data_IF_933085040010
#
_entry.id   IF_933085040010
#
_cell.length_a   1.000
_cell.length_b   1.000
_cell.length_c   1.000
_cell.angle_alpha   90.00
_cell.angle_beta   90.00
_cell.angle_gamma   90.00
#
_symmetry.space_group_name_H-M   'P 1'
#
loop_
_entity.id
_entity.type
_entity.pdbx_description
1 polymer ?
#
# COMPACT_ATOMS: atom_id res chain seq x y z
N UNK A 1 30.85 -0.15 23.87
CA UNK A 1 30.42 -0.45 22.35
C UNK A 1 30.69 1.12 21.64
N UNK A 2 31.25 1.30 20.62
CA UNK A 2 31.81 2.39 19.10
C UNK A 2 31.01 2.96 19.19
N UNK A 3 30.46 3.79 18.92
CA UNK A 3 30.15 5.05 18.08
C UNK A 3 29.05 4.48 16.73
N UNK A 4 30.00 3.94 15.75
CA UNK A 4 29.60 3.36 15.05
C UNK A 4 28.54 2.28 15.36
N UNK A 5 28.54 1.29 15.65
CA UNK A 5 27.62 0.08 16.15
C UNK A 5 26.41 1.17 16.71
N UNK A 6 26.52 1.88 17.71
CA UNK A 6 24.94 2.31 18.26
C UNK A 6 24.26 3.05 17.20
N UNK A 7 24.96 3.47 15.98
CA UNK A 7 23.88 4.31 15.14
C UNK A 7 23.84 3.02 14.14
N UNK A 8 24.75 1.92 13.65
CA UNK A 8 24.04 0.76 13.17
C UNK A 8 22.94 0.03 14.06
N UNK A 9 22.62 0.02 14.61
CA UNK A 9 21.54 -0.34 15.55
C UNK A 9 20.52 0.43 15.75
N UNK A 10 20.49 1.62 15.91
CA UNK A 10 19.86 2.88 15.58
C UNK A 10 18.72 2.47 14.54
N UNK A 11 19.46 2.51 13.32
CA UNK A 11 18.79 1.98 11.86
C UNK A 11 18.59 0.85 11.71
N UNK A 12 18.89 -0.55 12.07
CA UNK A 12 18.21 -2.07 12.49
C UNK A 12 16.97 -2.00 13.10
N UNK A 13 17.03 -1.09 14.14
CA UNK A 13 16.01 -0.67 15.11
C UNK A 13 15.02 0.46 13.63
N UNK A 14 15.18 1.04 13.11
CA UNK A 14 14.07 1.92 12.76
C UNK A 14 13.48 0.93 11.79
N UNK A 15 14.12 0.16 11.10
CA UNK A 15 13.92 -0.95 10.20
C UNK A 15 12.07 -1.67 10.21
N UNK A 16 12.21 -1.46 11.85
CA UNK A 16 10.67 -2.32 12.51
C UNK A 16 9.53 -1.43 13.47
N UNK A 17 10.35 0.22 13.68
CA UNK A 17 9.80 1.11 13.74
C UNK A 17 10.00 2.60 13.42
N UNK A 18 9.34 2.37 12.00
CA UNK A 18 9.64 3.37 11.40
C UNK A 18 9.93 5.28 11.06
N UNK A 19 8.93 5.40 12.50
CA UNK A 19 9.07 6.84 12.98
C UNK A 19 10.68 7.10 13.63
N UNK A 20 11.70 6.01 13.55
CA UNK A 20 12.73 6.54 13.88
C UNK A 20 14.06 6.61 12.78
N UNK A 21 13.54 6.65 11.94
CA UNK A 21 14.45 6.48 10.62
C UNK A 21 15.23 8.08 11.19
N UNK A 22 14.33 8.92 10.70
CA UNK A 22 14.67 10.47 10.65
C UNK A 22 15.69 10.64 12.11
N UNK A 23 15.66 10.23 13.28
CA UNK A 23 16.56 9.86 14.01
C UNK A 23 17.93 9.46 14.05
N UNK A 24 17.73 8.15 13.34
CA UNK A 24 18.66 7.45 13.10
C UNK A 24 19.72 8.39 12.36
N UNK A 25 19.18 8.38 11.21
CA UNK A 25 20.02 9.86 9.88
C UNK A 25 20.43 10.71 10.89
N UNK A 26 19.87 11.54 11.94
CA UNK A 26 20.20 12.79 12.61
C UNK A 26 21.39 12.17 13.39
N UNK A 27 21.47 10.87 14.17
CA UNK A 27 23.00 10.51 15.06
C UNK A 27 23.98 10.26 14.01
N UNK A 28 23.71 9.80 12.60
CA UNK A 28 24.78 9.50 11.60
C UNK A 28 24.99 10.92 11.01
N UNK A 29 24.08 12.23 10.91
CA UNK A 29 24.56 13.23 10.42
C UNK A 29 25.65 13.92 11.33
N UNK A 30 25.18 14.12 13.01
CA UNK A 30 25.90 14.56 14.14
C UNK A 30 27.32 13.72 14.50
N UNK A 31 27.33 12.56 14.22
CA UNK A 31 28.67 12.15 14.30
C UNK A 31 29.89 11.91 13.03
N UNK A 32 29.21 12.58 12.04
CA UNK A 32 29.86 13.33 10.77
C UNK A 32 30.27 14.34 10.65
N UNK A 33 29.29 15.18 11.72
CA UNK A 33 29.57 16.62 11.89
C UNK A 33 28.55 16.96 10.38
N UNK A 34 28.16 16.06 9.48
CA UNK A 34 27.19 16.84 8.39
C UNK A 34 26.13 17.60 8.89
N UNK A 35 25.40 18.34 7.69
CA UNK A 35 24.43 19.22 7.98
C UNK A 35 23.06 18.85 8.15
N UNK A 36 23.12 17.39 7.23
CA UNK A 36 22.33 16.79 7.37
C UNK A 36 22.42 15.06 6.36
N UNK A 37 21.56 14.09 6.98
CA UNK A 37 22.09 12.96 6.51
C UNK A 37 20.50 12.28 5.60
N UNK A 38 20.39 11.94 4.40
CA UNK A 38 19.23 11.65 3.79
C UNK A 38 19.35 9.83 3.47
N UNK A 39 17.73 9.63 3.07
CA UNK A 39 17.91 8.06 2.73
C UNK A 39 16.08 8.62 1.53
N UNK A 40 16.79 8.27 0.27
CA UNK A 40 15.77 8.51 -0.99
C UNK A 40 15.35 6.93 -1.55
N UNK A 41 14.07 7.03 -2.06
CA UNK A 41 13.59 5.69 -2.88
C UNK A 41 13.15 7.12 -3.96
N UNK A 42 13.93 6.05 -5.03
CA UNK A 42 14.13 6.40 -6.23
C UNK A 42 13.29 5.34 -6.76
N UNK A 43 12.14 5.00 -8.18
CA UNK A 43 11.63 4.10 -8.36
C UNK A 43 11.71 3.90 -10.21
N UNK A 44 11.23 3.08 -10.65
CA UNK A 44 11.88 2.92 -12.15
C UNK A 44 10.59 4.63 -12.50
N UNK A 45 11.26 5.03 -13.79
CA UNK A 45 11.18 6.55 -14.58
C UNK A 45 11.51 7.19 -13.49
N UNK A 46 12.49 7.31 -12.24
CA UNK A 46 12.88 8.49 -11.54
C UNK A 46 11.75 9.31 -10.73
N UNK A 47 10.57 8.52 -10.43
CA UNK A 47 9.79 8.68 -8.82
C UNK A 47 9.83 8.82 -8.23
N UNK A 48 10.21 9.98 -7.57
CA UNK A 48 10.72 9.58 -6.02
C UNK A 48 9.37 9.17 -5.26
N UNK A 49 9.82 7.40 -4.72
CA UNK A 49 8.59 7.01 -3.94
C UNK A 49 9.02 7.31 -2.19
N UNK A 50 10.32 7.80 -1.55
CA UNK A 50 9.99 8.37 -0.46
C UNK A 50 11.26 9.24 -0.52
N UNK A 51 10.98 10.40 0.19
CA UNK A 51 12.84 11.28 0.56
C UNK A 51 12.57 11.12 2.00
N UNK A 52 13.52 11.07 2.88
CA UNK A 52 13.51 11.36 4.38
C UNK A 52 14.92 12.12 4.64
N UNK A 53 15.01 13.10 5.21
CA UNK A 53 15.96 14.12 5.72
C UNK A 53 16.45 14.49 6.79
N UNK A 54 17.25 14.26 7.82
CA UNK A 54 17.04 14.14 8.93
C UNK A 54 17.08 15.92 9.13
N UNK A 55 16.43 16.78 10.21
CA UNK A 55 16.54 17.98 10.04
C UNK A 55 16.20 19.23 9.64
N UNK A 56 15.75 18.40 8.74
CA UNK A 56 14.65 19.82 7.45
C UNK A 56 13.35 20.21 7.41
N UNK A 57 13.13 21.41 7.04
CA UNK A 57 11.88 21.97 7.09
C UNK A 57 10.84 21.44 5.82
N UNK A 58 9.55 21.35 6.26
CA UNK A 58 9.05 20.73 5.25
C UNK A 58 8.67 21.83 4.05
N UNK A 59 9.23 22.71 3.78
CA UNK A 59 9.17 23.78 2.57
C UNK A 59 10.21 23.35 1.31
N UNK A 60 11.58 23.04 1.82
CA UNK A 60 12.79 22.37 1.87
C UNK A 60 12.63 21.24 1.21
N UNK A 61 11.82 20.34 2.15
CA UNK A 61 11.56 18.91 1.78
C UNK A 61 10.85 18.95 0.50
N UNK A 62 9.67 19.79 0.11
CA UNK A 62 8.39 19.79 -0.99
C UNK A 62 9.59 20.32 -1.60
N UNK A 63 10.22 21.25 -1.68
CA UNK A 63 11.51 22.17 -2.90
C UNK A 63 11.99 20.59 -3.67
N UNK A 64 12.47 19.70 -3.14
CA UNK A 64 13.46 18.69 -3.30
C UNK A 64 12.66 17.28 -4.04
N UNK A 65 11.01 17.66 -3.63
CA UNK A 65 10.48 16.57 -4.24
C UNK A 65 9.72 16.93 -5.64
N UNK A 66 10.41 16.78 -6.69
CA UNK A 66 10.24 17.69 -8.21
C UNK A 66 10.83 16.40 -8.69
N UNK A 67 9.40 15.24 -9.51
CA UNK A 67 9.87 14.40 -10.57
C UNK A 67 11.51 14.90 -11.42
N UNK A 68 10.98 15.83 -11.96
CA UNK A 68 12.39 16.45 -13.15
C UNK A 68 13.75 16.37 -12.41
N UNK A 69 13.68 16.81 -11.31
CA UNK A 69 15.35 16.50 -10.42
C UNK A 69 16.07 15.29 -9.63
N UNK A 70 15.02 13.91 -10.37
CA UNK A 70 15.61 12.79 -10.27
C UNK A 70 15.92 12.28 -11.13
N UNK A 71 16.08 13.23 -12.60
CA UNK A 71 16.55 12.36 -13.88
C UNK A 71 18.13 12.46 -13.76
N UNK A 72 19.28 11.62 -14.19
CA UNK A 72 20.14 11.18 -14.25
C UNK A 72 20.82 12.59 -15.16
N UNK A 73 20.43 12.71 -15.89
CA UNK A 73 20.94 14.40 -16.44
C UNK A 73 20.47 15.58 -16.07
N UNK A 74 19.91 15.66 -15.05
CA UNK A 74 19.47 16.74 -14.42
C UNK A 74 20.66 17.11 -12.68
N UNK A 75 20.59 15.48 -12.45
CA UNK A 75 20.79 15.02 -10.74
C UNK A 75 21.90 14.76 -10.67
N UNK A 76 23.42 15.03 -10.56
CA UNK A 76 24.36 14.85 -10.48
C UNK A 76 24.84 13.38 -9.76
N UNK A 77 24.21 13.74 -8.49
CA UNK A 77 23.92 12.64 -7.73
C UNK A 77 23.37 10.86 -8.33
N UNK A 78 22.17 11.76 -8.78
CA UNK A 78 21.41 10.14 -9.29
C UNK A 78 22.49 9.72 -10.36
N UNK A 79 22.71 10.79 -11.52
CA UNK A 79 24.03 10.04 -12.44
C UNK A 79 25.10 9.01 -11.51
N UNK A 80 25.08 9.71 -10.89
CA UNK A 80 26.87 9.12 -9.81
C UNK A 80 26.21 7.92 -9.36
N UNK A 81 25.19 7.31 -8.71
CA UNK A 81 24.45 6.24 -8.35
C UNK A 81 24.38 5.24 -9.82
N UNK A 82 23.62 5.57 -10.55
CA UNK A 82 23.59 4.61 -11.59
C UNK A 82 24.79 3.94 -11.87
N UNK A 83 25.80 4.70 -12.26
CA UNK A 83 26.71 4.33 -12.80
C UNK A 83 27.84 3.41 -11.87
N UNK A 84 27.97 3.71 -9.94
CA UNK A 84 28.73 3.15 -9.63
C UNK A 84 28.82 1.51 -9.26
N UNK A 85 29.96 1.29 -9.23
CA UNK A 85 29.98 -0.38 -8.70
C UNK A 85 29.18 -0.29 -7.01
N UNK A 86 28.24 -1.40 -7.17
CA UNK A 86 28.02 -1.47 -5.39
C UNK A 86 28.97 -1.64 -4.66
N UNK A 87 28.51 -0.88 -3.45
CA UNK A 87 28.69 -0.42 -2.18
C UNK A 87 29.91 0.66 -2.20
N UNK A 88 30.33 1.69 -3.52
CA UNK A 88 30.67 2.52 -3.81
C UNK A 88 30.59 3.58 -2.88
N UNK A 89 31.20 4.86 -2.38
CA UNK A 89 31.35 5.67 -1.63
C UNK A 89 31.79 6.46 -2.70
N UNK A 90 30.30 7.23 -3.15
CA UNK A 90 30.84 8.49 -3.99
C UNK A 90 30.97 9.95 -3.40
N UNK A 91 31.87 11.16 -3.67
CA UNK A 91 31.59 12.19 -3.09
C UNK A 91 32.30 12.96 -3.99
N UNK A 92 32.64 14.09 -3.64
CA UNK A 92 32.80 15.52 -4.49
C UNK A 92 33.23 15.48 -5.86
N UNK A 93 34.80 14.51 -5.62
CA UNK A 93 35.55 14.20 -6.84
C UNK A 93 34.57 13.64 -8.15
N UNK A 94 33.86 12.29 -7.68
CA UNK A 94 32.88 11.92 -8.87
C UNK A 94 31.57 12.79 -8.86
N UNK A 95 30.97 13.83 -8.09
CA UNK A 95 30.08 15.04 -8.13
C UNK A 95 30.51 16.01 -9.33
N UNK A 96 32.15 16.39 -8.97
CA UNK A 96 32.60 17.57 -10.09
C UNK A 96 32.89 17.05 -11.76
N UNK A 97 33.12 15.79 -11.30
CA UNK A 97 33.54 15.04 -13.34
C UNK A 97 31.97 15.33 -14.00
N UNK A 98 30.57 15.14 -13.35
CA UNK A 98 29.34 14.70 -13.70
C UNK A 98 28.63 16.27 -13.73
N UNK A 99 29.44 16.96 -13.01
CA UNK A 99 28.24 18.48 -13.47
C UNK A 99 28.48 18.81 -15.06
N UNK A 100 29.88 18.85 -16.07
CA UNK A 100 29.53 19.61 -16.50
C UNK A 100 28.85 18.65 -17.67
N UNK A 101 28.55 17.64 -17.40
CA UNK A 101 27.54 17.05 -17.96
C UNK A 101 26.34 16.68 -17.84
N UNK A 102 25.46 17.70 -17.49
CA UNK A 102 24.49 17.48 -17.34
C UNK A 102 23.56 18.96 -17.85
N UNK A 103 22.47 18.44 -18.56
CA UNK A 103 21.30 19.30 -19.56
C UNK A 103 21.22 20.77 -18.85
N UNK A 104 21.48 21.05 -17.75
CA UNK A 104 20.42 22.15 -16.82
C UNK A 104 20.80 22.34 -15.88
N UNK A 105 20.62 23.35 -15.20
CA UNK A 105 21.32 23.74 -14.05
C UNK A 105 20.54 23.31 -12.74
N UNK A 106 19.27 22.97 -12.63
CA UNK A 106 17.95 22.68 -11.81
C UNK A 106 18.42 22.29 -10.60
N UNK A 107 19.43 21.35 -10.75
CA UNK A 107 19.47 20.63 -9.54
C UNK A 107 20.77 21.37 -8.77
N UNK A 108 21.71 22.08 -9.10
CA UNK A 108 22.40 22.88 -8.79
C UNK A 108 21.65 24.11 -8.11
N UNK A 109 21.19 24.76 -8.73
CA UNK A 109 19.93 25.66 -8.15
C UNK A 109 19.55 25.82 -6.85
N UNK A 110 19.05 24.25 -7.22
CA UNK A 110 18.58 23.43 -5.47
C UNK A 110 19.14 23.01 -4.72
N UNK A 111 20.62 22.82 -5.00
CA UNK A 111 21.53 22.36 -3.85
C UNK A 111 22.15 23.56 -3.71
N UNK A 112 22.34 24.69 -3.80
CA UNK A 112 22.16 26.55 -3.67
C UNK A 112 21.66 27.19 -2.66
N UNK A 113 19.95 26.74 -3.27
CA UNK A 113 18.74 27.40 -2.21
C UNK A 113 19.05 26.05 -0.75
N UNK A 114 18.62 24.79 -1.19
CA UNK A 114 18.95 24.07 -0.07
C UNK A 114 20.22 24.34 0.54
N UNK A 115 21.11 24.83 0.62
CA UNK A 115 22.56 24.72 1.16
C UNK A 115 23.22 23.45 1.44
N UNK A 116 23.04 22.12 0.28
CA UNK A 116 23.47 21.26 -0.13
C UNK A 116 24.79 20.63 -1.22
N UNK A 117 25.67 21.75 -1.31
CA UNK A 117 26.23 21.58 -2.52
C UNK A 117 27.47 20.68 -2.17
N UNK A 118 27.69 19.66 -1.00
CA UNK A 118 28.76 18.84 -0.73
C UNK A 118 28.14 17.78 -0.37
N UNK A 119 28.97 16.52 0.11
CA UNK A 119 28.70 15.50 0.78
C UNK A 119 29.29 14.13 0.17
N UNK A 120 28.76 12.89 0.60
CA UNK A 120 28.94 11.82 -0.16
C UNK A 120 27.74 10.50 0.14
N UNK A 121 28.00 9.62 -0.85
CA UNK A 121 26.39 9.42 -1.19
C UNK A 121 27.29 7.62 -1.23
N UNK A 122 26.11 6.72 -1.16
CA UNK A 122 25.99 4.90 -1.58
C UNK A 122 24.76 4.76 -2.10
N UNK A 123 24.87 3.56 -3.28
CA UNK A 123 23.21 3.04 -3.19
C UNK A 123 23.44 1.94 -2.29
N UNK A 124 22.29 2.05 -1.43
CA UNK A 124 21.85 0.78 -0.55
C UNK A 124 21.49 -0.40 -1.30
N UNK A 125 20.12 -0.32 -2.00
CA UNK A 125 19.54 -0.93 -3.03
C UNK A 125 19.55 -0.52 -4.18
N UNK A 126 19.61 -1.70 -5.21
CA UNK A 126 19.47 -1.62 -6.44
C UNK A 126 18.48 -2.78 -6.82
N UNK A 127 17.57 -2.72 -7.96
CA UNK A 127 16.86 -3.62 -8.62
C UNK A 127 15.80 -3.59 -9.21
N UNK A 128 14.71 -4.06 -9.86
CA UNK A 128 13.71 -4.02 -10.91
C UNK A 128 12.78 -3.17 -10.35
N UNK A 129 12.69 -2.08 -9.16
CA UNK A 129 11.73 -1.54 -8.79
C UNK A 129 12.05 -0.05 -8.73
N UNK A 130 13.55 -0.27 -8.87
CA UNK A 130 14.13 1.21 -8.52
C UNK A 130 15.50 1.03 -8.04
N UNK A 131 15.91 1.94 -6.66
CA UNK A 131 17.42 1.89 -5.84
C UNK A 131 16.79 2.86 -5.14
N UNK A 132 17.34 3.07 -3.89
CA UNK A 132 17.54 3.70 -2.16
C UNK A 132 19.35 3.99 -2.34
N UNK A 133 18.98 4.87 -2.35
CA UNK A 133 19.95 6.15 -2.02
C UNK A 133 20.31 6.62 -0.80
N UNK A 134 21.77 6.48 -0.50
CA UNK A 134 22.02 6.93 1.24
C UNK A 134 22.55 8.08 0.72
N UNK A 135 22.92 9.39 1.76
CA UNK A 135 23.34 10.18 1.61
C UNK A 135 24.08 11.01 2.82
N UNK A 136 25.34 12.00 2.90
CA UNK A 136 25.03 12.71 3.64
C UNK A 136 25.33 14.14 2.53
N UNK A 137 24.43 15.03 3.55
CA UNK A 137 24.49 17.10 2.66
C UNK A 137 24.86 17.94 3.52
N UNK A 138 26.22 18.15 3.15
CA UNK A 138 26.75 19.32 3.42
C UNK A 138 26.76 20.67 3.01
N UNK A 139 26.65 21.65 3.85
CA UNK A 139 26.82 22.71 3.43
C UNK A 139 28.28 23.53 3.41
N UNK A 140 28.60 25.08 2.24
CA UNK A 140 29.62 25.27 2.12
C UNK A 140 30.41 25.72 3.37
N UNK A 141 29.54 25.77 4.62
CA UNK A 141 29.92 26.44 5.81
C UNK A 141 30.87 25.55 6.63
N UNK A 142 30.03 23.84 6.41
CA UNK A 142 30.31 22.35 6.64
C UNK A 142 31.40 21.85 5.70
N UNK A 143 31.62 22.24 4.11
CA UNK A 143 32.95 22.05 3.65
C UNK A 143 32.38 20.39 3.33
N UNK A 144 33.51 19.81 2.23
CA UNK A 144 33.57 18.51 1.53
C UNK A 144 33.71 17.74 2.93
N UNK A 145 33.49 16.44 2.13
CA UNK A 145 33.84 15.21 2.90
C UNK A 145 35.52 14.97 3.06
N UNK A 146 35.85 14.47 4.28
CA UNK A 146 36.99 14.03 4.72
C UNK A 146 36.84 12.13 4.65
N UNK A 147 38.27 11.84 4.70
CA UNK A 147 38.60 10.65 4.76
C UNK A 147 37.83 10.01 5.85
N UNK A 148 37.68 10.46 7.25
CA UNK A 148 37.27 10.02 8.42
C UNK A 148 35.53 10.02 8.43
N UNK A 149 34.86 11.16 7.85
CA UNK A 149 34.26 11.30 7.39
C UNK A 149 33.53 10.15 6.49
N UNK A 150 33.76 10.04 5.32
CA UNK A 150 33.32 9.04 4.57
C UNK A 150 33.96 7.22 5.34
N UNK A 151 34.97 7.05 6.05
CA UNK A 151 35.26 5.63 6.82
C UNK A 151 33.83 5.49 7.59
N UNK A 152 33.59 6.63 8.43
CA UNK A 152 31.93 6.79 9.25
C UNK A 152 30.95 6.56 8.69
N UNK A 153 30.90 7.26 7.62
CA UNK A 153 29.31 6.43 6.78
C UNK A 153 29.94 5.26 6.22
N UNK A 154 31.02 4.73 5.57
CA UNK A 154 30.91 3.37 5.24
C UNK A 154 30.86 2.15 6.57
N UNK A 155 31.03 2.54 7.47
CA UNK A 155 30.85 1.82 8.64
C UNK A 155 29.44 1.45 8.86
N UNK A 156 28.25 2.77 8.63
CA UNK A 156 26.97 2.50 9.00
C UNK A 156 26.21 1.78 8.22
N UNK A 157 26.73 1.88 6.65
CA UNK A 157 26.33 1.27 5.48
C UNK A 157 25.86 0.26 5.21
N UNK A 158 26.08 -0.91 5.69
CA UNK A 158 25.58 -1.80 5.92
C UNK A 158 24.54 -2.18 6.68
N UNK A 159 24.24 -1.61 7.85
CA UNK A 159 23.35 -1.88 8.84
C UNK A 159 22.02 -0.89 8.50
N UNK A 160 22.54 0.01 7.67
CA UNK A 160 21.44 1.25 6.80
C UNK A 160 20.82 0.02 5.81
N UNK A 161 21.68 -0.80 4.78
CA UNK A 161 21.33 -1.29 3.90
C UNK A 161 20.05 -2.32 4.44
N UNK A 162 20.96 -3.70 5.61
CA UNK A 162 20.41 -4.22 6.01
C UNK A 162 18.86 -3.76 6.92
N UNK A 163 18.89 -2.95 7.37
CA UNK A 163 17.13 -2.14 8.11
C UNK A 163 16.47 -2.01 6.52
N UNK A 164 16.92 -0.72 5.56
CA UNK A 164 16.26 -0.60 4.82
C UNK A 164 15.92 -2.07 3.46
N UNK A 165 16.34 -2.87 3.85
CA UNK A 165 15.78 -4.26 2.90
C UNK A 165 14.85 -4.96 4.05
N UNK A 166 15.55 -4.92 5.30
CA UNK A 166 14.48 -5.95 6.23
C UNK A 166 12.96 -4.94 5.85
N UNK A 167 12.92 -3.73 5.97
CA UNK A 167 11.51 -2.96 5.87
C UNK A 167 11.20 -3.17 4.36
N UNK A 168 11.66 -2.81 3.33
CA UNK A 168 11.13 -3.50 2.00
C UNK A 168 10.13 -4.67 2.00
N UNK A 169 11.19 -5.95 3.30
CA UNK A 169 10.35 -7.24 3.07
C UNK A 169 9.26 -6.65 3.79
N UNK A 170 9.30 -6.63 5.01
CA UNK A 170 7.91 -6.59 5.95
C UNK A 170 7.19 -5.96 4.96
N UNK A 171 7.39 -4.56 4.28
CA UNK A 171 6.04 -3.80 3.66
C UNK A 171 5.55 -4.84 2.53
N UNK A 172 6.06 -5.36 1.75
CA UNK A 172 5.56 -6.70 0.96
C UNK A 172 5.08 -7.76 1.03
N UNK A 173 5.45 -8.34 2.41
CA UNK A 173 4.72 -9.45 2.73
C UNK A 173 3.71 -8.68 3.54
N UNK A 174 2.94 -7.64 3.97
CA UNK A 174 2.09 -6.71 4.19
C UNK A 174 1.10 -7.03 3.45
N UNK A 175 1.44 -7.25 2.12
CA UNK A 175 0.39 -7.53 1.23
C UNK A 175 -0.44 -9.12 1.23
N UNK A 176 0.68 -9.95 1.68
CA UNK A 176 0.17 -11.31 1.48
C UNK A 176 -0.83 -11.18 2.85
N UNK A 177 -0.47 -10.97 4.10
CA UNK A 177 -0.89 -10.84 5.63
C UNK A 177 -2.49 -10.23 5.17
N UNK A 178 -2.37 -9.26 4.33
CA UNK A 178 -3.80 -8.77 3.95
C UNK A 178 -4.72 -9.94 3.71
N UNK A 179 -4.25 -9.98 2.26
CA UNK A 179 -5.08 -11.12 1.57
C UNK A 179 -5.45 -12.62 2.42
N UNK A 180 -4.34 -12.79 2.64
CA UNK A 180 -4.17 -14.41 3.56
C UNK A 180 -5.57 -14.07 4.80
N UNK A 181 -5.70 -12.63 5.08
CA UNK A 181 -6.96 -12.39 6.04
C UNK A 181 -8.26 -12.87 5.60
N UNK A 182 -8.45 -11.78 4.29
CA UNK A 182 -9.58 -11.53 3.68
C UNK A 182 -9.99 -13.21 3.11
N UNK A 183 -8.78 -14.17 2.77
CA UNK A 183 -8.76 -15.55 2.15
C UNK A 183 -9.55 -16.38 3.43
N UNK A 184 -9.01 -16.22 4.61
CA UNK A 184 -9.82 -16.97 5.50
C UNK A 184 -11.03 -16.55 6.23
N UNK A 185 -11.61 -15.52 6.00
CA UNK A 185 -12.81 -14.65 5.44
C UNK A 185 -13.65 -15.08 4.44
N UNK A 186 -13.13 -16.51 3.34
CA UNK A 186 -13.61 -16.43 2.09
C UNK A 186 -14.17 -15.36 1.36
N UNK A 187 -13.42 -13.68 1.65
CA UNK A 187 -13.78 -12.47 0.35
C UNK A 187 -12.98 -12.42 -0.12
N UNK A 188 -13.77 -12.31 -1.23
CA UNK A 188 -12.76 -12.08 -2.53
C UNK A 188 -12.45 -10.72 -2.14
N UNK A 189 -10.82 -11.01 -2.48
CA UNK A 189 -10.07 -9.45 -1.85
C UNK A 189 -9.01 -9.42 -3.10
N UNK A 190 -8.76 -8.07 -3.35
CA UNK A 190 -7.07 -7.44 -4.14
C UNK A 190 -6.50 -6.24 -3.20
N UNK A 191 -5.42 -6.79 -2.97
CA UNK A 191 -4.10 -5.92 -2.71
C UNK A 191 -4.12 -5.14 -3.11
N UNK A 192 -3.84 -3.61 -3.30
CA UNK A 192 -3.46 -2.64 -3.87
C UNK A 192 -2.56 -1.85 -3.41
N UNK A 193 -1.18 -1.42 -4.40
CA UNK A 193 -0.57 -0.37 -3.74
C UNK A 193 -0.93 0.96 -3.93
N UNK A 194 0.10 2.29 -4.05
CA UNK A 194 -0.34 3.65 -4.03
C UNK A 194 -0.95 3.54 -5.66
N UNK A 195 -0.28 3.13 -6.39
CA UNK A 195 -0.99 3.27 -7.83
C UNK A 195 -2.08 2.66 -8.32
N UNK A 196 -2.72 1.93 -7.41
CA UNK A 196 -4.07 1.08 -7.71
C UNK A 196 -3.74 -0.31 -8.19
N UNK A 197 -2.23 -0.53 -8.33
CA UNK A 197 -1.85 -1.92 -8.92
C UNK A 197 -2.33 -2.86 -8.01
N UNK A 198 -2.70 -4.25 -8.46
CA UNK A 198 -2.64 -5.63 -7.42
C UNK A 198 -1.42 -6.53 -7.14
N UNK A 199 -1.17 -5.96 -6.14
CA UNK A 199 0.31 -6.85 -5.20
C UNK A 199 -0.26 -8.22 -4.84
N UNK A 200 -1.86 -8.49 -4.47
CA UNK A 200 -1.82 -10.08 -4.10
C UNK A 200 -3.40 -9.92 -4.10
N UNK A 201 -4.18 -11.31 -4.16
CA UNK A 201 -5.20 -11.54 -4.51
C UNK A 201 -5.87 -13.05 -3.54
N UNK A 202 -6.68 -12.47 -2.99
CA UNK A 202 -7.43 -14.22 -2.39
C UNK A 202 -7.95 -14.80 -3.76
N UNK A 203 -8.04 -16.40 -3.26
CA UNK A 203 -8.31 -17.45 -4.66
C UNK A 203 -9.72 -17.25 -4.98
N UNK A 204 -10.64 -17.04 -3.76
CA UNK A 204 -12.51 -16.23 -4.15
C UNK A 204 -12.15 -14.83 -5.34
N UNK A 205 -10.64 -13.80 -5.19
CA UNK A 205 -10.53 -13.26 -6.01
C UNK A 205 -10.23 -13.55 -7.67
N UNK A 206 -9.23 -14.35 -7.20
CA UNK A 206 -8.68 -15.07 -8.38
C UNK A 206 -10.19 -16.05 -9.18
N UNK A 207 -10.92 -16.29 -8.64
CA UNK A 207 -11.65 -17.27 -9.48
C UNK A 207 -12.91 -16.11 -10.15
N UNK A 208 -13.33 -15.29 -9.47
CA UNK A 208 -13.85 -13.68 -10.76
C UNK A 208 -13.03 -13.36 -11.43
N UNK A 209 -11.36 -13.25 -11.70
CA UNK A 209 -10.73 -12.94 -12.90
C UNK A 209 -10.77 -14.57 -14.00
N UNK A 210 -10.73 -15.39 -13.53
CA UNK A 210 -11.00 -17.00 -14.06
C UNK A 210 -12.26 -16.43 -14.83
N UNK A 211 -13.15 -16.98 -14.34
CA UNK A 211 -15.25 -16.73 -14.76
C UNK A 211 -15.05 -15.31 -15.67
N UNK A 212 -14.16 -14.27 -15.80
CA UNK A 212 -13.53 -13.06 -16.90
C UNK A 212 -14.80 -11.97 -16.00
N UNK A 213 -15.99 -12.28 -15.00
CA UNK A 213 -16.03 -11.35 -14.29
C UNK A 213 -15.67 -9.89 -14.16
N UNK A 214 -13.94 -9.74 -13.34
CA UNK A 214 -13.29 -9.13 -13.37
C UNK A 214 -12.03 -9.46 -14.45
N UNK A 215 -11.07 -8.46 -14.48
CA UNK A 215 -10.07 -8.77 -15.69
C UNK A 215 -8.62 -7.72 -14.63
N UNK A 216 -7.57 -8.45 -15.21
CA UNK A 216 -6.42 -7.26 -14.58
C UNK A 216 -6.14 -7.04 -16.24
N UNK A 217 -5.58 -5.75 -16.46
CA UNK A 217 -4.85 -4.76 -17.24
C UNK A 217 -3.81 -4.16 -17.07
N UNK A 218 -2.34 -4.64 -17.31
CA UNK A 218 -1.22 -3.50 -16.31
C UNK A 218 -1.24 -3.39 -14.86
N UNK A 219 -1.77 -4.47 -14.50
CA UNK A 219 -1.79 -5.28 -13.29
C UNK A 219 -3.04 -4.41 -12.36
N UNK A 220 -4.31 -3.90 -13.41
CA UNK A 220 -5.05 -2.95 -12.59
C UNK A 220 -6.33 -3.69 -12.32
N UNK A 221 -7.26 -4.02 -11.36
CA UNK A 221 -8.59 -4.36 -11.87
C UNK A 221 -9.49 -3.45 -12.38
N UNK A 222 -9.61 -4.33 -13.48
CA UNK A 222 -10.29 -3.77 -14.52
C UNK A 222 -12.02 -4.11 -14.95
N UNK A 223 -12.90 -3.43 -15.49
CA UNK A 223 -14.52 -4.23 -15.98
C UNK A 223 -14.52 -4.49 -16.99
N UNK A 224 -15.35 -5.56 -17.67
CA UNK A 224 -15.71 -5.79 -19.03
C UNK A 224 -16.51 -4.78 -19.68
N UNK A 225 -17.53 -4.25 -18.75
CA UNK A 225 -18.37 -2.80 -19.61
C UNK A 225 -17.95 -2.05 -19.25
N UNK A 226 -17.64 -1.25 -20.52
CA UNK A 226 -17.15 0.12 -20.39
C UNK A 226 -17.68 1.40 -19.25
N UNK A 227 -18.80 1.24 -18.86
CA UNK A 227 -19.34 2.80 -17.85
C UNK A 227 -19.04 2.21 -17.13
N UNK A 228 -19.02 1.05 -16.29
CA UNK A 228 -18.67 0.07 -15.03
C UNK A 228 -17.13 0.41 -14.86
N UNK A 229 -16.46 0.28 -15.95
CA UNK A 229 -14.99 0.52 -15.74
C UNK A 229 -14.90 1.61 -15.61
N UNK A 230 -15.13 2.55 -16.30
CA UNK A 230 -15.12 4.47 -15.85
C UNK A 230 -15.44 4.74 -14.65
N UNK A 231 -16.77 3.92 -13.75
CA UNK A 231 -16.64 4.32 -12.66
C UNK A 231 -16.03 3.67 -11.70
N UNK A 232 -15.22 2.39 -12.21
CA UNK A 232 -14.25 2.39 -11.16
C UNK A 232 -13.15 3.26 -11.13
N UNK A 233 -12.55 2.94 -12.37
CA UNK A 233 -11.23 4.21 -12.82
C UNK A 233 -11.74 4.83 -11.87
N UNK A 234 -12.89 6.26 -11.85
CA UNK A 234 -12.70 6.92 -11.17
C UNK A 234 -12.79 7.35 -9.43
N UNK A 235 -13.61 5.94 -8.77
CA UNK A 235 -13.33 5.84 -7.65
C UNK A 235 -11.82 5.11 -7.10
N UNK A 236 -10.99 4.72 -7.83
CA UNK A 236 -9.67 4.53 -7.63
C UNK A 236 -9.00 5.38 -7.54
N UNK A 237 -9.00 6.50 -8.65
CA UNK A 237 -8.47 7.75 -8.93
C UNK A 237 -8.78 8.49 -7.53
N UNK A 238 -10.03 8.74 -7.20
CA UNK A 238 -10.48 9.63 -5.75
C UNK A 238 -10.07 9.55 -4.88
N UNK A 239 -9.51 7.35 -4.55
CA UNK A 239 -9.02 6.57 -3.72
C UNK A 239 -7.67 7.35 -3.30
N UNK A 240 -6.84 7.04 -4.53
CA UNK A 240 -5.75 7.15 -4.61
C UNK A 240 -5.09 8.82 -4.45
N UNK A 241 -6.06 10.06 -4.74
CA UNK A 241 -5.63 11.04 -4.45
C UNK A 241 -6.22 11.71 -3.03
N UNK A 242 -6.87 10.45 -2.16
CA UNK A 242 -7.01 10.73 -0.72
C UNK A 242 -8.45 11.82 -1.03
N UNK A 243 -9.00 12.00 -1.41
CA UNK A 243 -10.25 12.84 -1.45
C UNK A 243 -11.62 11.68 -0.82
N UNK A 244 -11.29 10.62 -1.24
CA UNK A 244 -11.92 9.78 -0.07
C UNK A 244 -11.37 8.46 0.56
N UNK A 245 -12.11 8.14 2.03
CA UNK A 245 -11.57 6.81 2.54
C UNK A 245 -11.84 5.69 1.46
N UNK A 246 -13.04 5.78 1.26
CA UNK A 246 -13.82 4.54 0.65
C UNK A 246 -14.85 4.90 -0.75
N UNK A 247 -15.06 3.93 -1.67
CA UNK A 247 -16.01 3.83 -2.28
C UNK A 247 -16.99 2.48 -3.13
N UNK A 248 -18.18 2.42 -3.12
CA UNK A 248 -18.61 1.40 -3.15
C UNK A 248 -18.89 1.42 -5.05
N UNK A 249 -19.37 0.30 -5.65
CA UNK A 249 -19.86 0.51 -7.00
C UNK A 249 -20.63 -0.83 -7.27
N UNK A 250 -21.90 -0.72 -7.73
CA UNK A 250 -22.45 -2.21 -7.92
C UNK A 250 -22.60 -2.32 -9.73
N UNK A 251 -22.39 -3.69 -9.99
CA UNK A 251 -22.45 -4.10 -11.60
C UNK A 251 -23.52 -5.06 -11.72
N UNK A 252 -23.92 -5.22 -12.82
CA UNK A 252 -24.26 -6.37 -12.92
C UNK A 252 -23.13 -7.44 -13.48
N UNK A 253 -24.15 -8.57 -12.53
CA UNK A 253 -23.28 -10.01 -13.27
C UNK A 253 -24.06 -11.01 -13.51
N UNK A 254 -23.53 -12.43 -14.01
CA UNK A 254 -24.04 -13.43 -14.64
C UNK A 254 -25.13 -14.29 -13.91
N UNK A 255 -24.45 -13.83 -12.40
CA UNK A 255 -25.58 -14.40 -11.33
C UNK A 255 -25.93 -13.66 -10.67
N UNK A 256 -26.22 -12.38 -10.86
CA UNK A 256 -26.97 -11.09 -9.96
C UNK A 256 -26.29 -9.62 -9.90
N UNK A 257 -26.05 -8.74 -9.36
CA UNK A 257 -25.45 -8.01 -8.62
C UNK A 257 -24.21 -8.25 -8.17
N UNK A 258 -23.00 -7.67 -8.80
CA UNK A 258 -22.09 -7.82 -7.66
C UNK A 258 -21.61 -6.30 -7.13
N UNK A 259 -21.00 -6.25 -6.20
CA UNK A 259 -20.80 -4.93 -5.01
C UNK A 259 -18.94 -5.02 -5.20
N UNK A 260 -18.48 -3.96 -5.43
CA UNK A 260 -17.18 -3.70 -5.55
C UNK A 260 -17.48 -2.12 -4.50
N UNK A 261 -16.75 -2.74 -3.25
CA UNK A 261 -16.10 -2.36 -2.24
C UNK A 261 -14.29 -2.05 -2.36
N UNK A 262 -13.83 -0.46 -2.37
CA UNK A 262 -12.92 -0.14 -2.12
C UNK A 262 -12.80 0.46 -1.18
N UNK A 263 -11.63 0.50 -0.14
CA UNK A 263 -11.11 0.82 1.00
C UNK A 263 -9.81 1.24 1.30
N UNK A 264 -9.76 2.41 1.61
CA UNK A 264 -8.07 2.70 1.43
C UNK A 264 -7.75 2.54 2.84
N UNK A 265 -6.61 1.92 3.23
CA UNK A 265 -5.92 1.36 4.35
C UNK A 265 -5.45 2.27 5.42
N UNK A 266 -5.32 2.20 6.28
CA UNK A 266 -4.68 3.05 7.38
C UNK A 266 -2.76 3.59 6.47
N UNK A 267 -2.39 5.15 6.56
CA UNK A 267 -1.24 4.90 5.87
C UNK A 267 -0.37 4.99 6.97
N UNK A 268 0.93 4.61 7.05
CA UNK A 268 2.04 4.53 8.09
C UNK A 268 2.71 5.23 7.19
N UNK A 269 3.09 6.37 8.66
CA UNK A 269 4.19 7.02 8.44
C UNK A 269 5.19 6.45 8.01
N UNK A 270 6.37 7.04 7.64
CA UNK A 270 7.76 6.22 7.05
C UNK A 270 7.86 5.16 6.36
N UNK A 271 6.66 4.66 5.53
CA UNK A 271 6.70 4.22 4.39
C UNK A 271 7.36 3.91 3.58
N UNK A 272 8.16 2.86 2.94
CA UNK A 272 8.95 2.99 1.52
C UNK A 272 7.78 2.94 0.25
N UNK A 273 6.82 3.49 0.31
CA UNK A 273 6.11 3.19 -0.74
C UNK A 273 5.54 1.82 -1.22
N UNK A 274 6.16 0.77 0.05
CA UNK A 274 5.86 -0.91 -0.75
C UNK A 274 4.78 -1.65 -0.13
N UNK A 275 3.96 -0.52 0.75
CA UNK A 275 3.27 -0.96 1.87
C UNK A 275 1.28 -1.39 1.31
N UNK A 276 0.76 -2.38 1.80
CA UNK A 276 -0.85 -2.09 1.17
C UNK A 276 -1.50 -1.01 1.60
N UNK A 277 -1.95 -0.16 0.58
CA UNK A 277 -2.54 1.10 0.40
C UNK A 277 -3.85 1.11 -0.02
N UNK A 278 -4.64 0.36 -0.32
CA UNK A 278 -6.06 -0.25 -0.40
C UNK A 278 -6.08 -1.57 -0.52
N UNK A 279 -7.87 -2.24 -0.44
CA UNK A 279 -8.22 -2.85 -0.80
C UNK A 279 -9.53 -2.66 -1.79
N UNK A 280 -9.84 -3.86 -2.87
CA UNK A 280 -10.77 -3.79 -3.38
C UNK A 280 -11.66 -5.26 -3.33
N UNK A 281 -12.82 -5.31 -2.15
CA UNK A 281 -13.33 -6.45 -2.44
C UNK A 281 -14.59 -6.94 -3.01
N UNK A 282 -14.96 -7.65 -3.23
CA UNK A 282 -15.77 -8.02 -4.44
C UNK A 282 -16.66 -9.13 -3.62
N UNK A 283 -18.25 -8.97 -3.69
CA UNK A 283 -19.44 -9.27 -3.02
C UNK A 283 -20.22 -9.86 -4.02
N UNK A 284 -20.65 -10.86 -4.54
CA UNK A 284 -22.30 -10.82 -4.93
C UNK A 284 -23.39 -11.22 -4.24
N UNK A 285 -24.16 -10.21 -4.45
CA UNK A 285 -25.59 -10.12 -3.78
C UNK A 285 -26.17 -11.32 -3.81
N UNK A 286 -26.33 -12.08 -2.73
CA UNK A 286 -26.75 -13.59 -2.64
C UNK A 286 -25.60 -14.68 -2.99
N UNK A 287 -24.79 -14.80 -2.35
CA UNK A 287 -23.79 -15.63 -1.83
C UNK A 287 -24.46 -16.97 -0.77
N UNK A 288 -25.45 -17.58 -1.55
CA UNK A 288 -26.30 -18.36 -1.17
C UNK A 288 -25.91 -19.57 -0.63
N UNK A 289 -24.58 -20.29 -1.23
CA UNK A 289 -23.63 -21.22 -0.61
C UNK A 289 -23.14 -20.96 0.85
N UNK A 290 -22.38 -19.84 0.81
CA UNK A 290 -21.55 -19.77 1.89
C UNK A 290 -22.08 -19.25 2.92
N UNK A 291 -23.15 -18.04 2.37
CA UNK A 291 -24.10 -17.51 3.54
C UNK A 291 -25.20 -18.35 3.99
N UNK A 292 -25.55 -19.58 3.29
CA UNK A 292 -26.71 -20.52 3.97
C UNK A 292 -25.47 -21.40 4.78
N UNK A 293 -24.26 -21.79 4.11
CA UNK A 293 -23.48 -22.50 5.15
C UNK A 293 -23.20 -22.10 6.76
N UNK A 294 -22.75 -20.51 6.59
CA UNK A 294 -22.74 -19.60 7.57
C UNK A 294 -24.26 -19.93 8.69
N UNK A 295 -24.99 -19.82 7.88
CA UNK A 295 -26.23 -19.82 8.91
C UNK A 295 -26.37 -20.84 9.50
N UNK A 296 -26.13 -21.97 8.70
CA UNK A 296 -26.74 -23.26 8.76
C UNK A 296 -25.59 -24.01 9.93
N UNK A 297 -24.38 -23.31 10.22
CA UNK A 297 -23.81 -23.56 11.47
C UNK A 297 -23.24 -23.12 12.40
N UNK A 298 -23.86 -21.65 12.75
CA UNK A 298 -23.18 -20.67 13.19
C UNK A 298 -24.99 -20.80 14.23
N UNK A 299 -26.29 -21.29 13.79
CA UNK A 299 -27.62 -20.98 14.01
C UNK A 299 -28.41 -22.32 14.24
N UNK A 300 -27.58 -23.64 13.77
CA UNK A 300 -28.26 -24.30 13.70
C UNK A 300 -29.81 -24.51 12.24
N UNK A 301 -29.67 -23.87 11.26
CA UNK A 301 -31.06 -23.54 10.94
C UNK A 301 -31.10 -24.81 9.80
N UNK A 302 -32.00 -25.30 9.34
CA UNK A 302 -32.29 -26.15 7.83
C UNK A 302 -31.76 -25.78 6.32
N UNK A 303 -31.90 -26.19 6.02
CA UNK A 303 -31.54 -25.61 4.32
C UNK A 303 -32.55 -24.83 4.13
N UNK A 304 -34.14 -25.31 4.07
CA UNK A 304 -35.16 -24.67 4.01
C UNK A 304 -34.91 -22.88 4.81
N UNK A 305 -34.86 -23.03 6.24
CA UNK A 305 -34.87 -21.87 6.83
C UNK A 305 -33.80 -20.80 6.71
N UNK A 306 -32.14 -21.32 6.19
CA UNK A 306 -31.49 -20.67 5.76
C UNK A 306 -31.43 -20.08 4.14
N UNK A 307 -32.12 -21.06 3.80
CA UNK A 307 -33.06 -20.49 2.09
C UNK A 307 -33.48 -19.19 2.42
N UNK A 308 -34.65 -19.08 2.91
CA UNK A 308 -35.93 -17.94 3.65
C UNK A 308 -35.39 -16.47 4.03
N UNK A 309 -34.00 -17.05 5.46
CA UNK A 309 -33.29 -15.82 5.64
C UNK A 309 -32.85 -15.20 5.13
N UNK A 310 -32.06 -15.52 3.86
CA UNK A 310 -31.37 -15.18 2.30
C UNK A 310 -32.42 -14.38 1.56
N UNK A 311 -33.76 -14.84 1.71
CA UNK A 311 -34.56 -14.32 0.73
C UNK A 311 -35.21 -12.66 1.18
N UNK A 312 -35.10 -13.30 2.55
CA UNK A 312 -35.78 -12.06 3.78
C UNK A 312 -34.37 -10.71 3.89
N UNK A 313 -33.48 -11.17 3.73
CA UNK A 313 -32.37 -10.74 3.80
C UNK A 313 -31.89 -9.33 2.24
N UNK A 314 -32.17 -10.28 1.43
CA UNK A 314 -32.57 -9.71 -0.23
C UNK A 314 -33.64 -8.50 -0.19
N UNK A 315 -34.63 -8.77 0.62
CA UNK A 315 -35.38 -7.68 0.91
C UNK A 315 -36.44 -8.23 0.15
N UNK A 316 -36.77 -9.36 -0.28
CA UNK A 316 -38.06 -10.11 -0.89
C UNK A 316 -39.48 -10.36 0.07
N UNK A 317 -40.33 -9.87 -0.85
CA UNK A 317 -41.75 -9.77 0.24
C UNK A 317 -42.17 -11.55 -0.10
N UNK A 318 -43.03 -11.66 1.26
CA UNK A 318 -43.41 -13.23 1.15
C UNK A 318 -44.38 -13.59 0.48
N UNK A 319 -44.49 -13.18 -0.75
CA UNK A 319 -45.70 -13.80 -1.37
C UNK A 319 -44.23 -14.41 -2.88
N UNK A 320 -43.46 -13.27 -3.17
CA UNK A 320 -42.39 -13.58 -4.22
C UNK A 320 -41.24 -14.85 -3.17
N UNK A 321 -41.49 -14.78 -1.86
CA UNK A 321 -40.61 -15.87 -1.31
C UNK A 321 -41.47 -17.34 -1.03
N UNK A 322 -42.70 -17.08 -1.16
CA UNK A 322 -43.86 -18.52 -1.25
C UNK A 322 -43.87 -18.65 -2.78
N UNK A 323 -44.09 -18.05 -3.62
CA UNK A 323 -43.29 -18.68 -5.17
C UNK A 323 -42.35 -18.76 -5.53
N UNK A 324 -40.86 -18.30 -5.23
CA UNK A 324 -39.55 -19.24 -5.24
C UNK A 324 -39.18 -20.47 -4.77
N UNK A 325 -40.08 -20.60 -3.41
CA UNK A 325 -39.40 -21.77 -2.67
C UNK A 325 -40.72 -22.62 -3.30
N UNK A 326 -41.90 -22.70 -3.77
CA UNK A 326 -42.59 -23.43 -4.13
C UNK A 326 -44.20 -23.86 -2.76
N UNK A 327 -43.59 -22.92 -1.93
CA UNK A 327 -44.43 -22.97 -0.73
C UNK A 327 -45.75 -22.36 -0.67
N UNK A 328 -46.77 -23.05 0.35
CA UNK A 328 -47.61 -21.74 0.87
C UNK A 328 -47.90 -20.84 1.77
N UNK A 329 -48.48 -19.83 2.17
CA UNK A 329 -48.01 -18.93 2.95
C UNK A 329 -48.34 -19.53 4.47
N UNK A 330 -48.90 -20.49 4.40
CA UNK A 330 -49.24 -21.27 5.93
C UNK A 330 -48.22 -21.83 6.03
N UNK A 331 -47.27 -22.89 5.22
CA UNK A 331 -45.67 -23.19 5.25
C UNK A 331 -44.88 -22.08 5.47
N UNK A 332 -44.67 -20.73 4.89
CA UNK A 332 -44.15 -20.11 5.09
C UNK A 332 -43.77 -19.54 6.62
N UNK A 333 -45.39 -19.32 7.04
CA UNK A 333 -45.29 -19.01 8.83
C UNK A 333 -45.08 -19.87 9.49
N UNK A 334 -44.93 -21.15 9.47
CA UNK A 334 -44.59 -22.03 10.25
C UNK A 334 -43.03 -22.22 10.13
N UNK A 335 -42.23 -22.06 9.02
CA UNK A 335 -40.99 -21.68 8.78
C UNK A 335 -40.39 -20.39 9.46
N UNK A 336 -41.22 -19.17 9.26
CA UNK A 336 -40.62 -17.78 9.59
C UNK A 336 -40.62 -17.96 11.30
N UNK A 337 -41.72 -18.61 12.10
CA UNK A 337 -41.89 -18.84 13.08
C UNK A 337 -40.32 -20.43 13.74
N UNK A 338 -40.12 -20.63 12.96
CA UNK A 338 -38.81 -21.64 13.40
C UNK A 338 -37.63 -20.75 13.00
N UNK A 339 -37.05 -20.34 12.19
CA UNK A 339 -36.17 -19.40 12.17
C UNK A 339 -36.15 -18.01 13.02
N UNK A 340 -37.17 -17.64 13.47
CA UNK A 340 -37.28 -16.27 14.67
C UNK A 340 -36.77 -17.17 15.58
N UNK A 341 -37.33 -18.26 16.12
CA UNK A 341 -36.76 -18.59 17.46
C UNK A 341 -35.15 -19.16 17.31
N UNK A 342 -34.65 -19.47 16.18
CA UNK A 342 -33.03 -20.52 16.23
C UNK A 342 -32.55 -19.11 16.02
N UNK A 343 -33.23 -18.35 15.83
CA UNK A 343 -32.18 -16.67 15.38
C UNK A 343 -32.13 -16.18 16.65
N UNK A 344 -33.22 -16.42 17.71
CA UNK A 344 -33.10 -16.03 19.10
C UNK A 344 -33.99 -14.43 18.53
N UNK A 345 -35.29 -13.93 17.86
CA UNK A 345 -35.64 -12.91 17.54
C UNK A 345 -37.00 -12.90 17.67
N UNK A 346 -37.95 -11.82 18.08
CA UNK A 346 -39.06 -12.30 17.73
C UNK A 346 -39.81 -11.46 16.87
N UNK A 347 -39.32 -10.43 16.20
CA UNK A 347 -40.37 -9.87 15.05
C UNK A 347 -39.54 -9.95 13.58
N UNK A 348 -39.53 -9.98 12.40
CA UNK A 348 -39.60 -9.86 11.44
C UNK A 348 -38.48 -8.63 11.49
N UNK A 349 -38.66 -7.82 11.64
CA UNK A 349 -37.87 -6.62 11.32
C UNK A 349 -36.45 -6.81 11.72
N UNK A 350 -36.55 -7.28 13.48
CA UNK A 350 -35.35 -7.97 13.99
C UNK A 350 -34.54 -8.75 13.48
N UNK A 351 -35.20 -9.50 12.46
CA UNK A 351 -34.39 -10.67 11.98
C UNK A 351 -33.92 -10.12 10.85
N UNK A 352 -34.50 -9.28 9.88
CA UNK A 352 -33.83 -8.19 9.15
C UNK A 352 -32.39 -7.82 9.60
N UNK A 353 -33.13 -6.85 10.52
CA UNK A 353 -31.40 -6.07 10.72
C UNK A 353 -30.38 -7.39 11.63
N UNK A 354 -30.59 -8.12 11.92
CA UNK A 354 -29.96 -9.42 12.43
C UNK A 354 -29.09 -9.91 11.04
N UNK A 355 -29.66 -10.29 9.67
CA UNK A 355 -29.24 -10.55 8.94
C UNK A 355 -28.70 -9.43 8.00
N UNK A 356 -29.16 -8.27 7.84
CA UNK A 356 -27.53 -7.22 7.67
C UNK A 356 -26.98 -7.10 8.04
N UNK A 357 -26.48 -7.52 9.27
CA UNK A 357 -25.53 -7.02 10.80
C UNK A 357 -24.42 -8.41 10.57
N UNK A 358 -25.16 -9.31 9.80
CA UNK A 358 -24.12 -10.57 9.38
C UNK A 358 -23.56 -10.53 7.90
N UNK A 359 -24.05 -10.10 7.42
CA UNK A 359 -23.96 -9.75 5.74
C UNK A 359 -23.10 -8.65 4.67
N UNK A 360 -23.39 -7.41 5.69
CA UNK A 360 -23.57 -6.14 5.29
C UNK A 360 -22.11 -4.98 5.76
#
# INVERSE_FOLDING_TARGET
MGQPHAIGEAFLAAAVEPQRWLDALGQLASATGSDHAQLIGIGLRYSIDFNWVSDTDDVAHAAADRPELTTPTTNFRVAAGLTAPPNAILAEDRYAALRPHLIDDAYLDLCSDLHIPHGCQTTLLSGSTGLIGFALLRSQRTGPTDAKTREMFASVRASAATAAALQLALEREGHRLVAGSFEAMGTACFVLDRKMTVQAVTLSAETLLHEGTLRLADARVVLPRADDNKRLAAAMTSLSAGQVQAGTIAIADEGGALTLRLHRLPLREWNMGFAPYAILIAKRAGGGAADLAFLRGNYDLTAAEGEIALLLHAGRPRDAICAARGITRETLRSHLRSLFAKLGVSRETEAIHLLHALFD
#
